data_IF_949201633478
#
_entry.id   IF_949201633478
#
_cell.length_a   1.000
_cell.length_b   1.000
_cell.length_c   1.000
_cell.angle_alpha   90.00
_cell.angle_beta   90.00
_cell.angle_gamma   90.00
#
_symmetry.space_group_name_H-M   'P 1'
#
loop_
_entity.id
_entity.type
_entity.pdbx_description
1 polymer ?
#
# COMPACT_ATOMS: atom_id res chain seq x y z
N UNK A 1 -25.68 -64.62 -0.38
CA UNK A 1 -26.40 -62.98 -0.30
C UNK A 1 -25.60 -61.80 -0.65
N UNK A 2 -25.89 -61.41 -2.21
CA UNK A 2 -25.21 -60.20 -2.18
C UNK A 2 -26.21 -59.41 -1.15
N UNK A 3 -25.45 -58.05 -0.42
CA UNK A 3 -26.08 -57.07 -0.39
C UNK A 3 -25.84 -56.16 -0.95
N UNK A 4 -26.69 -55.81 -1.75
CA UNK A 4 -26.71 -54.36 -2.48
C UNK A 4 -26.60 -53.03 -1.74
N UNK A 5 -25.46 -52.64 -2.00
CA UNK A 5 -25.06 -51.31 -1.07
C UNK A 5 -26.06 -50.29 -1.86
N UNK A 6 -26.75 -49.33 -1.61
CA UNK A 6 -27.60 -48.13 -2.35
C UNK A 6 -26.37 -47.43 -2.75
N UNK A 7 -26.70 -47.38 -4.13
CA UNK A 7 -25.98 -46.39 -4.83
C UNK A 7 -26.28 -45.61 -4.77
N UNK A 8 -25.02 -43.63 -4.15
CA UNK A 8 -25.70 -42.78 -3.60
C UNK A 8 -26.44 -41.73 -4.83
N UNK A 9 -27.85 -41.78 -4.07
CA UNK A 9 -28.47 -41.10 -5.50
C UNK A 9 -27.62 -39.82 -6.66
N UNK A 10 -27.96 -40.31 -7.39
CA UNK A 10 -27.41 -39.08 -8.36
C UNK A 10 -27.58 -37.66 -8.23
N UNK A 11 -28.90 -37.07 -7.22
CA UNK A 11 -29.73 -35.37 -7.00
C UNK A 11 -28.37 -35.58 -5.50
N UNK A 12 -27.94 -36.45 -4.49
CA UNK A 12 -27.36 -36.09 -3.22
C UNK A 12 -25.96 -35.58 -3.70
N UNK A 13 -25.48 -36.17 -5.17
CA UNK A 13 -24.18 -36.60 -5.44
C UNK A 13 -23.95 -34.98 -6.03
N UNK A 14 -25.28 -34.70 -6.99
CA UNK A 14 -24.79 -32.83 -7.51
C UNK A 14 -24.99 -31.85 -6.68
N UNK A 15 -26.04 -32.05 -5.41
CA UNK A 15 -26.43 -31.22 -4.33
C UNK A 15 -25.31 -31.10 -3.64
N UNK A 16 -24.22 -32.16 -2.97
CA UNK A 16 -22.95 -31.95 -2.10
C UNK A 16 -22.23 -31.21 -3.01
N UNK A 17 -22.03 -31.90 -4.88
CA UNK A 17 -20.96 -30.75 -5.33
C UNK A 17 -21.33 -29.50 -5.09
N UNK A 18 -22.66 -28.87 -5.84
CA UNK A 18 -23.24 -27.63 -5.60
C UNK A 18 -22.52 -27.28 -4.45
N UNK A 19 -22.97 -27.30 -3.54
CA UNK A 19 -23.11 -26.92 -2.17
C UNK A 19 -21.24 -26.62 -1.89
N UNK A 20 -20.41 -27.47 -1.70
CA UNK A 20 -19.03 -27.28 -1.81
C UNK A 20 -18.27 -26.18 -3.05
N UNK A 21 -19.08 -25.97 -4.10
CA UNK A 21 -18.61 -25.02 -5.22
C UNK A 21 -19.45 -23.52 -4.65
N UNK A 22 -20.20 -23.72 -3.90
CA UNK A 22 -20.98 -22.54 -3.32
C UNK A 22 -20.77 -21.98 -2.57
N UNK A 23 -20.14 -22.75 -1.91
CA UNK A 23 -19.36 -22.31 -0.33
C UNK A 23 -17.97 -22.22 -1.13
N UNK A 24 -17.22 -22.09 -1.60
CA UNK A 24 -15.73 -22.09 -2.01
C UNK A 24 -15.85 -20.93 -2.53
N UNK A 25 -17.21 -20.17 -3.61
CA UNK A 25 -17.45 -19.51 -4.33
C UNK A 25 -18.16 -18.48 -3.51
N UNK A 26 -18.74 -18.41 -2.19
CA UNK A 26 -18.73 -17.66 -0.93
C UNK A 26 -17.45 -17.34 -0.18
N UNK A 27 -16.91 -18.19 -0.26
CA UNK A 27 -15.72 -17.59 0.46
C UNK A 27 -14.53 -16.93 -0.15
N UNK A 28 -14.38 -17.18 -1.40
CA UNK A 28 -13.69 -16.42 -2.54
C UNK A 28 -14.20 -14.88 -2.67
N UNK A 29 -15.27 -14.85 -2.56
CA UNK A 29 -16.37 -13.97 -3.14
C UNK A 29 -16.26 -12.84 -2.21
N UNK A 30 -16.60 -13.20 -0.46
CA UNK A 30 -15.96 -12.31 0.56
C UNK A 30 -15.19 -12.12 0.68
N UNK A 31 -14.27 -13.12 0.68
CA UNK A 31 -12.21 -11.98 0.75
C UNK A 31 -11.96 -11.35 -0.32
N UNK A 32 -12.53 -11.39 -1.89
CA UNK A 32 -12.40 -10.60 -2.90
C UNK A 32 -13.09 -9.71 -2.83
N UNK A 33 -14.43 -9.31 -2.50
CA UNK A 33 -14.96 -8.13 -2.32
C UNK A 33 -15.09 -7.04 -0.77
N UNK A 34 -14.33 -7.98 0.11
CA UNK A 34 -13.84 -7.34 1.70
C UNK A 34 -12.69 -7.10 1.91
N UNK A 35 -11.31 -7.77 1.03
CA UNK A 35 -10.53 -7.11 0.90
C UNK A 35 -10.04 -6.47 0.01
N UNK A 36 -10.06 -5.11 0.43
CA UNK A 36 -9.97 -3.88 0.09
C UNK A 36 -8.49 -4.09 -0.09
N UNK A 37 -7.92 -5.08 -1.04
CA UNK A 37 -6.38 -4.50 -1.22
C UNK A 37 -6.03 -3.08 -1.26
N UNK A 38 -5.69 -2.29 -0.58
CA UNK A 38 -4.86 -1.02 -0.12
C UNK A 38 -3.48 -1.33 -0.62
N UNK A 39 -2.91 -0.96 -1.85
CA UNK A 39 -1.66 -1.39 -2.29
C UNK A 39 -0.32 -0.41 -1.26
N UNK A 40 -0.94 0.30 -0.74
CA UNK A 40 0.24 1.45 0.07
C UNK A 40 0.30 -0.05 1.77
N UNK A 41 -1.15 -0.72 1.96
CA UNK A 41 -0.35 -2.00 2.94
C UNK A 41 -0.07 -3.06 2.45
N UNK A 42 -0.23 -3.51 1.74
CA UNK A 42 0.14 -4.60 0.42
C UNK A 42 2.04 -4.10 0.96
N UNK A 43 2.42 -2.92 0.20
CA UNK A 43 3.85 -2.73 0.43
C UNK A 43 4.52 -1.88 1.69
N UNK A 44 3.73 -1.64 2.77
CA UNK A 44 4.05 -1.71 4.03
C UNK A 44 4.60 -2.87 4.19
N UNK A 45 3.39 -3.77 4.56
CA UNK A 45 3.91 -5.55 4.75
C UNK A 45 5.40 -5.77 4.09
N UNK A 46 5.03 -5.65 3.10
CA UNK A 46 6.74 -5.93 1.95
C UNK A 46 7.76 -5.43 2.62
N UNK A 47 7.66 -4.13 2.66
CA UNK A 47 8.90 -3.60 3.81
C UNK A 47 9.32 -3.85 5.25
N UNK A 48 8.38 -5.13 5.70
CA UNK A 48 8.74 -5.16 7.34
C UNK A 48 7.60 -5.12 8.21
N UNK A 49 6.74 -4.26 7.79
CA UNK A 49 6.04 -3.93 9.10
C UNK A 49 4.89 -4.57 9.16
N UNK A 50 4.27 -5.05 10.67
CA UNK A 50 3.17 -5.72 10.74
C UNK A 50 1.82 -5.44 9.99
N UNK A 51 0.89 -6.31 9.62
CA UNK A 51 -0.55 -5.94 9.99
C UNK A 51 -1.27 -5.75 10.85
N UNK A 52 -0.69 -5.36 12.33
CA UNK A 52 -1.36 -5.05 13.56
C UNK A 52 -0.36 -4.97 14.55
N UNK A 53 -0.33 -3.67 15.46
CA UNK A 53 0.53 -3.79 16.56
C UNK A 53 2.09 -3.29 16.21
N UNK A 54 2.76 -3.81 16.52
CA UNK A 54 4.12 -3.96 16.22
C UNK A 54 5.44 -5.25 16.30
N UNK A 55 6.54 -4.25 15.25
CA UNK A 55 7.79 -5.70 15.42
C UNK A 55 8.67 -4.89 16.34
N UNK A 56 9.47 -5.17 17.07
CA UNK A 56 10.53 -5.19 17.72
C UNK A 56 11.96 -5.59 17.25
N UNK A 57 12.97 -5.12 16.47
CA UNK A 57 13.73 -5.98 15.89
C UNK A 57 15.41 -4.97 15.93
N UNK A 58 16.13 -5.10 16.55
CA UNK A 58 17.60 -4.58 16.17
C UNK A 58 17.60 -3.16 16.58
N UNK A 59 16.81 -2.70 17.93
CA UNK A 59 16.83 -1.90 18.65
C UNK A 59 15.27 -0.50 17.68
N UNK A 60 14.71 -1.22 16.92
CA UNK A 60 13.60 -0.32 15.73
C UNK A 60 12.50 -1.36 16.35
N UNK A 61 11.50 0.07 16.52
CA UNK A 61 10.45 -0.68 16.65
C UNK A 61 9.38 0.01 15.07
N UNK A 62 8.79 -1.33 14.74
CA UNK A 62 7.77 -0.80 13.22
C UNK A 62 6.63 -0.71 13.47
N UNK A 63 5.93 -0.23 13.66
CA UNK A 63 4.57 -0.17 13.88
C UNK A 63 3.47 -0.11 12.64
N UNK A 64 2.16 -0.59 12.79
CA UNK A 64 1.73 -1.50 11.60
C UNK A 64 1.21 -0.06 10.78
N UNK A 65 1.08 1.12 11.40
CA UNK A 65 0.81 2.19 10.65
C UNK A 65 1.74 2.98 10.01
N UNK A 66 2.83 2.26 9.71
CA UNK A 66 4.50 2.57 9.52
C UNK A 66 4.85 3.56 10.24
N UNK A 67 4.80 4.21 11.08
CA UNK A 67 5.71 4.72 12.36
C UNK A 67 6.77 3.96 12.33
N UNK A 68 7.79 5.03 13.13
CA UNK A 68 9.06 3.82 13.56
C UNK A 68 10.10 4.83 14.37
N UNK A 69 10.12 3.72 15.16
CA UNK A 69 10.79 4.29 17.23
C UNK A 69 12.45 3.77 16.71
N UNK A 70 13.02 4.47 16.53
CA UNK A 70 14.62 3.79 16.78
C UNK A 70 15.26 4.03 18.06
N UNK A 71 15.99 3.08 18.80
CA UNK A 71 16.78 3.39 20.01
C UNK A 71 18.18 3.64 19.51
N UNK A 72 18.92 4.51 20.45
CA UNK A 72 20.20 4.49 20.11
C UNK A 72 21.02 4.86 21.49
N UNK A 73 21.11 3.41 22.30
CA UNK A 73 21.16 3.50 23.90
C UNK A 73 20.11 4.23 24.71
N UNK A 74 20.49 5.52 25.31
CA UNK A 74 19.61 5.68 26.10
C UNK A 74 18.83 6.85 25.53
N UNK A 75 19.05 7.77 24.11
CA UNK A 75 18.10 8.17 23.19
C UNK A 75 17.28 7.20 22.40
N UNK A 76 16.06 7.63 22.11
CA UNK A 76 14.29 7.50 21.29
C UNK A 76 14.75 8.78 20.32
N UNK A 77 14.45 8.16 19.26
CA UNK A 77 14.40 9.05 17.85
C UNK A 77 13.26 8.32 17.30
N UNK A 78 12.22 9.13 17.53
CA UNK A 78 10.77 8.48 16.92
C UNK A 78 10.08 9.56 15.61
N UNK A 79 9.91 8.29 14.83
CA UNK A 79 9.65 9.12 13.36
C UNK A 79 7.88 9.00 12.99
N UNK A 80 7.06 9.74 13.18
CA UNK A 80 5.28 9.47 13.60
C UNK A 80 5.15 9.36 12.45
N UNK A 81 5.34 10.44 11.36
CA UNK A 81 4.99 9.90 10.08
C UNK A 81 4.72 8.90 9.32
N UNK A 82 3.10 8.04 8.96
CA UNK A 82 2.56 7.18 8.91
C UNK A 82 3.05 6.80 7.14
N UNK A 83 3.07 6.06 6.46
CA UNK A 83 3.15 5.87 5.04
C UNK A 83 2.23 6.59 4.65
N UNK A 84 0.80 6.43 4.72
CA UNK A 84 -0.51 6.70 4.22
C UNK A 84 -0.51 8.26 4.69
N UNK A 85 -0.14 8.77 5.65
CA UNK A 85 0.17 10.32 5.82
C UNK A 85 1.00 10.65 5.14
N UNK A 86 2.00 10.33 4.98
CA UNK A 86 2.90 10.55 3.66
C UNK A 86 2.51 10.35 2.40
N UNK A 87 1.96 9.90 2.18
CA UNK A 87 1.43 9.70 0.66
C UNK A 87 0.02 11.04 0.15
N UNK A 88 -0.82 11.37 1.47
CA UNK A 88 -1.63 12.67 1.86
C UNK A 88 -0.80 14.07 1.51
N UNK A 89 0.51 13.76 2.58
CA UNK A 89 1.14 14.85 2.00
C UNK A 89 2.04 15.05 1.02
N UNK A 90 2.37 13.80 -0.41
CA UNK A 90 2.82 14.08 -1.38
C UNK A 90 1.74 14.61 -2.06
N UNK A 91 0.53 14.05 -2.28
CA UNK A 91 -0.59 14.85 -2.78
C UNK A 91 -0.80 16.05 -2.95
N UNK A 92 -1.12 16.30 -1.42
CA UNK A 92 -1.25 17.93 -1.20
C UNK A 92 0.14 18.52 -1.69
N UNK A 93 1.19 18.13 -1.74
CA UNK A 93 2.36 18.94 -2.23
C UNK A 93 1.95 19.30 -3.66
N UNK A 94 1.94 18.02 -4.60
CA UNK A 94 1.09 18.08 -5.84
C UNK A 94 0.41 18.68 -6.18
N UNK A 95 -0.69 18.96 -5.49
CA UNK A 95 -1.66 19.95 -6.14
C UNK A 95 -1.23 21.05 -6.60
N UNK A 96 -0.72 22.02 -5.86
CA UNK A 96 -0.74 23.78 -6.35
C UNK A 96 0.26 23.19 -8.23
N UNK A 97 0.78 22.48 -8.42
CA UNK A 97 1.63 22.07 -9.37
C UNK A 97 0.33 22.04 -10.53
N UNK A 98 -0.26 20.30 -10.10
CA UNK A 98 -1.73 20.06 -10.88
C UNK A 98 -2.08 20.66 -11.06
N UNK A 99 -2.79 22.28 -10.40
CA UNK A 99 -3.63 23.17 -10.41
C UNK A 99 -2.63 24.04 -12.03
N UNK A 100 -1.77 24.34 -11.69
CA UNK A 100 -1.05 24.92 -13.05
C UNK A 100 -0.82 24.25 -14.14
N UNK A 101 -0.57 22.71 -14.42
CA UNK A 101 -1.01 21.42 -15.44
C UNK A 101 -2.19 21.98 -16.06
N UNK A 102 -3.51 22.07 -15.16
CA UNK A 102 -4.93 21.78 -15.42
C UNK A 102 -5.34 23.21 -16.59
N UNK A 103 -4.31 24.16 -16.07
CA UNK A 103 -4.77 25.61 -17.07
C UNK A 103 -4.14 25.25 -18.52
N UNK A 104 -2.94 24.55 -18.88
CA UNK A 104 -2.56 24.13 -20.14
C UNK A 104 -3.54 22.90 -20.89
N UNK A 105 -3.87 21.59 -19.81
CA UNK A 105 -4.70 20.58 -20.41
C UNK A 105 -5.77 20.11 -19.01
N UNK A 106 -6.93 19.82 -18.99
CA UNK A 106 -7.21 19.65 -17.78
C UNK A 106 -7.33 18.08 -17.88
N UNK A 107 -6.63 17.08 -18.54
CA UNK A 107 -5.89 15.74 -18.55
C UNK A 107 -4.72 15.89 -17.69
N UNK A 108 -3.95 16.87 -17.80
CA UNK A 108 -2.63 16.86 -17.22
C UNK A 108 -2.47 17.00 -15.44
N UNK A 109 -2.31 15.80 -15.00
CA UNK A 109 -1.69 15.81 -13.80
C UNK A 109 -0.67 15.02 -13.43
N UNK A 110 0.02 15.56 -12.46
CA UNK A 110 0.72 14.26 -11.34
C UNK A 110 0.34 13.85 -10.23
N UNK A 111 0.86 12.68 -10.00
CA UNK A 111 0.22 11.61 -8.91
C UNK A 111 1.44 10.80 -8.56
N UNK A 112 1.34 10.44 -6.71
CA UNK A 112 2.39 9.23 -6.65
C UNK A 112 1.91 8.48 -6.42
N UNK A 113 2.51 7.40 -6.84
CA UNK A 113 1.89 6.15 -7.43
C UNK A 113 2.32 5.26 -5.51
N UNK A 114 0.78 4.34 -5.02
CA UNK A 114 1.04 3.82 -3.89
C UNK A 114 1.98 2.85 -3.74
N UNK A 115 1.73 1.97 -4.97
CA UNK A 115 2.52 0.85 -5.11
C UNK A 115 4.17 0.73 -4.53
N UNK A 116 4.51 1.99 -5.38
CA UNK A 116 5.88 2.51 -5.44
C UNK A 116 6.82 2.84 -3.96
N UNK A 117 5.50 2.88 -2.86
CA UNK A 117 6.61 2.93 -1.46
C UNK A 117 7.80 2.13 -1.16
N UNK A 118 8.73 3.27 -1.13
CA UNK A 118 9.55 2.83 -0.30
C UNK A 118 10.54 3.60 0.92
N UNK A 119 11.20 2.80 1.43
CA UNK A 119 12.11 3.26 2.28
C UNK A 119 13.26 3.99 2.16
N UNK A 120 13.88 5.63 2.10
CA UNK A 120 15.60 5.56 2.07
C UNK A 120 16.03 6.83 3.59
N UNK A 121 17.11 6.08 3.53
CA UNK A 121 17.92 7.19 4.49
C UNK A 121 18.86 8.01 3.76
N UNK A 122 19.31 9.28 3.70
CA UNK A 122 19.98 10.76 3.65
C UNK A 122 19.73 11.56 4.72
N UNK A 123 21.44 11.77 4.62
CA UNK A 123 21.82 12.98 5.54
C UNK A 123 21.44 12.90 7.23
N UNK A 124 21.29 11.32 7.09
CA UNK A 124 20.71 11.27 8.50
C UNK A 124 19.37 10.99 8.78
N UNK A 125 18.28 11.52 7.82
CA UNK A 125 16.79 11.79 7.87
C UNK A 125 16.61 10.29 7.48
N UNK A 126 15.49 10.10 7.59
CA UNK A 126 14.57 8.55 7.42
C UNK A 126 13.51 9.36 6.22
N UNK A 127 13.11 8.60 5.06
CA UNK A 127 12.33 9.21 4.06
C UNK A 127 11.40 7.84 3.59
N UNK A 128 9.98 8.43 3.91
CA UNK A 128 9.03 7.89 2.57
C UNK A 128 9.37 8.09 1.19
N UNK A 129 9.22 7.70 0.22
CA UNK A 129 9.55 7.46 -0.83
C UNK A 129 8.36 7.04 -1.94
N UNK A 130 7.76 7.95 -2.98
CA UNK A 130 7.03 7.56 -4.03
C UNK A 130 7.30 7.99 -5.57
N UNK A 131 7.31 7.31 -6.11
CA UNK A 131 7.30 7.51 -7.57
C UNK A 131 6.31 8.54 -8.00
N UNK A 132 6.25 9.31 -8.64
CA UNK A 132 5.67 10.46 -9.38
C UNK A 132 5.04 10.13 -10.69
N UNK A 133 4.24 10.24 -11.22
CA UNK A 133 4.10 10.16 -12.79
C UNK A 133 3.25 11.33 -13.31
N UNK A 134 3.50 11.72 -14.28
CA UNK A 134 2.77 12.92 -14.81
C UNK A 134 1.61 11.60 -15.77
N UNK A 135 0.52 11.90 -15.90
CA UNK A 135 -0.14 11.75 -16.69
C UNK A 135 -0.82 12.46 -17.74
N UNK A 136 -0.28 12.12 -18.55
CA UNK A 136 -0.75 13.63 -20.24
C UNK A 136 -1.52 13.00 -21.01
N UNK A 137 -2.74 12.67 -20.63
CA UNK A 137 -4.40 12.18 -21.37
C UNK A 137 -3.58 10.42 -21.58
N UNK A 138 -3.45 9.89 -22.65
CA UNK A 138 -3.62 8.29 -22.62
C UNK A 138 -2.25 7.85 -22.40
N UNK A 139 -1.12 8.83 -21.88
CA UNK A 139 0.37 8.33 -21.58
C UNK A 139 0.89 8.81 -20.42
N UNK A 140 1.40 7.60 -19.43
CA UNK A 140 1.79 8.08 -18.12
C UNK A 140 3.25 8.35 -18.63
N UNK A 141 4.22 9.64 -18.09
CA UNK A 141 5.64 9.35 -17.56
C UNK A 141 6.50 9.68 -16.91
N UNK A 142 7.29 8.77 -16.39
CA UNK A 142 7.72 8.96 -14.80
C UNK A 142 8.41 11.05 -14.98
N UNK A 143 7.93 11.27 -14.09
CA UNK A 143 8.42 12.75 -13.29
C UNK A 143 9.25 12.60 -12.36
N UNK A 144 9.68 11.77 -11.70
CA UNK A 144 10.28 11.72 -10.52
C UNK A 144 10.12 11.02 -9.43
N UNK A 145 10.82 11.47 -8.04
CA UNK A 145 10.70 10.53 -6.52
C UNK A 145 10.03 11.67 -6.20
N UNK A 146 8.85 11.69 -4.66
CA UNK A 146 8.35 12.76 -3.89
C UNK A 146 9.10 12.03 -2.34
N UNK A 147 10.21 12.47 -1.85
CA UNK A 147 10.80 12.11 -0.46
C UNK A 147 10.18 12.82 0.49
N UNK A 148 9.41 11.87 1.11
CA UNK A 148 8.26 12.75 2.33
C UNK A 148 9.33 12.58 3.39
N UNK A 149 10.02 13.45 4.54
CA UNK A 149 10.59 13.19 5.94
C UNK A 149 9.93 12.91 6.84
N UNK A 150 10.25 11.59 7.47
CA UNK A 150 9.20 10.87 8.26
C UNK A 150 9.15 11.31 9.86
N UNK A 151 10.14 12.53 9.98
CA UNK A 151 10.32 13.26 11.08
C UNK A 151 9.17 14.05 11.08
N UNK A 152 9.42 15.12 10.00
CA UNK A 152 8.87 16.38 9.76
C UNK A 152 7.87 17.01 8.44
N UNK A 153 7.61 15.78 8.15
CA UNK A 153 6.44 15.78 6.78
C UNK A 153 7.11 16.60 5.97
N UNK A 154 8.43 17.27 5.95
CA UNK A 154 8.54 18.13 4.79
C UNK A 154 8.90 17.01 3.63
N UNK A 155 8.52 17.98 2.64
CA UNK A 155 8.58 17.12 1.04
C UNK A 155 9.76 17.43 0.49
N UNK A 156 10.72 17.35 -0.53
CA UNK A 156 11.66 16.84 -1.31
C UNK A 156 11.30 16.03 -2.58
N UNK A 157 10.78 17.01 -3.75
CA UNK A 157 11.02 16.28 -4.98
C UNK A 157 12.77 15.91 -5.42
N UNK A 158 12.99 14.55 -6.49
CA UNK A 158 14.12 14.06 -7.16
C UNK A 158 13.32 13.68 -8.67
N UNK A 159 13.96 14.56 -9.77
CA UNK A 159 13.88 14.24 -10.82
C UNK A 159 13.01 15.32 -11.42
N UNK A 160 12.64 15.20 -12.73
CA UNK A 160 11.99 16.31 -13.43
C UNK A 160 11.20 17.27 -13.06
N UNK A 161 10.89 17.30 -11.93
CA UNK A 161 10.15 18.29 -11.16
C UNK A 161 10.94 19.00 -10.02
N UNK A 162 12.22 18.46 -10.06
CA UNK A 162 13.33 18.93 -8.78
C UNK A 162 14.64 18.01 -8.91
#
# INVERSE_FOLDING_TARGET
MYAHRPSPSFSKIIFRLFSLVSIIFLLHFSYSTFAEHDPLKERLYELGYPESGYIFTNDTIRWADGHLTVFQGAYVEDYPITAEQAYEIARNYLASYNKKLKEYDSSYYLEPEKKSLTEKEEDSNKYWVFEVYLHAGGNNVFAGFAYVNRKTGTVKMKGLLG
#
